data_IF_308889832265
#
_entry.id   IF_308889832265
#
_cell.length_a   1.000
_cell.length_b   1.000
_cell.length_c   1.000
_cell.angle_alpha   90.00
_cell.angle_beta   90.00
_cell.angle_gamma   90.00
#
_symmetry.space_group_name_H-M   'P 1'
#
loop_
_entity.id
_entity.type
_entity.pdbx_description
1 polymer ?
#
# COMPACT_ATOMS: atom_id res chain seq x y z
N UNK A 1 20.02 -9.10 13.36
CA UNK A 1 19.52 -9.78 12.42
C UNK A 1 20.10 -9.00 10.94
N UNK A 2 21.63 -9.14 10.42
CA UNK A 2 21.48 -8.93 9.09
C UNK A 2 20.64 -9.45 8.04
N UNK A 3 19.46 -8.31 7.23
CA UNK A 3 19.29 -8.38 6.16
C UNK A 3 19.82 -8.46 4.92
N UNK A 4 20.16 -9.29 4.82
CA UNK A 4 21.04 -9.01 3.41
C UNK A 4 19.85 -9.95 2.18
N UNK A 5 19.04 -8.84 1.71
CA UNK A 5 18.72 -9.03 0.48
C UNK A 5 18.74 -10.22 -0.26
N UNK A 6 17.46 -10.34 -1.25
CA UNK A 6 17.84 -11.70 -2.20
C UNK A 6 18.88 -11.50 -3.46
N UNK A 7 19.94 -10.17 -3.36
CA UNK A 7 20.89 -9.99 -4.48
C UNK A 7 22.18 -9.57 -3.24
N UNK A 8 22.18 -9.09 -2.42
CA UNK A 8 23.24 -9.07 -1.44
C UNK A 8 23.10 -7.19 -1.23
N UNK A 9 22.35 -6.67 -0.78
CA UNK A 9 22.15 -5.14 -0.70
C UNK A 9 22.32 -4.95 0.85
N UNK A 10 22.66 -4.54 1.46
CA UNK A 10 23.50 -4.03 2.94
C UNK A 10 21.97 -3.28 3.42
N UNK A 11 21.62 -3.30 4.18
CA UNK A 11 20.32 -2.34 5.28
C UNK A 11 20.87 -0.73 4.58
N UNK A 12 22.61 -0.40 4.64
CA UNK A 12 23.22 0.39 3.92
C UNK A 12 22.63 1.05 2.48
N UNK A 13 22.97 0.36 1.76
CA UNK A 13 22.87 0.32 0.36
C UNK A 13 21.21 0.82 0.18
N UNK A 14 20.14 0.00 0.44
CA UNK A 14 18.81 -0.20 0.38
C UNK A 14 18.60 1.64 0.83
N UNK A 15 19.04 2.43 1.88
CA UNK A 15 18.77 3.18 2.42
C UNK A 15 19.55 4.28 1.40
N UNK A 16 20.74 4.32 0.65
CA UNK A 16 21.16 4.97 0.26
C UNK A 16 20.26 5.24 -1.55
N UNK A 17 20.22 3.98 -1.64
CA UNK A 17 19.47 4.17 -3.03
C UNK A 17 17.84 4.63 -2.77
N UNK A 18 17.27 4.52 -1.42
CA UNK A 18 16.07 4.92 -0.91
C UNK A 18 15.53 6.62 -0.92
N UNK A 19 17.15 6.94 -0.57
CA UNK A 19 17.38 8.27 -0.13
C UNK A 19 16.75 8.76 1.09
N UNK A 20 15.51 8.42 1.88
CA UNK A 20 14.15 8.22 2.61
C UNK A 20 13.49 7.53 2.67
N UNK A 21 13.24 7.08 3.54
CA UNK A 21 12.29 5.96 4.28
C UNK A 21 10.78 6.32 4.00
N UNK A 22 10.61 7.43 4.03
CA UNK A 22 8.82 8.27 3.56
C UNK A 22 8.78 7.89 2.14
N UNK A 23 9.97 7.78 0.99
CA UNK A 23 9.89 7.70 -0.50
C UNK A 23 8.87 6.47 -0.84
N UNK A 24 8.77 5.60 -0.18
CA UNK A 24 7.67 4.63 -0.18
C UNK A 24 6.63 4.72 -0.17
N UNK A 25 6.21 5.00 0.65
CA UNK A 25 4.73 6.18 1.36
C UNK A 25 4.16 6.69 -0.17
N UNK A 26 5.78 8.28 -0.25
CA UNK A 26 4.84 9.24 -0.72
C UNK A 26 4.77 8.55 -2.67
N UNK A 27 5.25 7.73 -2.70
CA UNK A 27 5.36 6.81 -3.88
C UNK A 27 4.13 6.57 -4.35
N UNK A 28 4.08 5.69 -3.33
CA UNK A 28 2.43 4.70 -2.98
C UNK A 28 1.34 6.22 -3.26
N UNK A 29 1.03 6.60 -2.31
CA UNK A 29 0.02 7.76 -2.26
C UNK A 29 0.11 8.71 -3.81
N UNK A 30 1.57 9.25 -4.21
CA UNK A 30 1.51 9.72 -6.10
C UNK A 30 0.30 8.59 -6.86
N UNK A 31 1.26 7.29 -6.84
CA UNK A 31 0.31 6.41 -7.37
C UNK A 31 -0.84 6.33 -7.26
N UNK A 32 -1.33 6.49 -6.24
CA UNK A 32 -3.75 6.28 -5.78
C UNK A 32 -4.31 7.24 -6.02
N UNK A 33 -3.40 8.27 -5.95
CA UNK A 33 -4.01 9.73 -6.91
C UNK A 33 -3.79 9.15 -8.21
N UNK A 34 -2.62 8.85 -8.94
CA UNK A 34 -2.74 9.04 -10.51
C UNK A 34 -3.24 8.13 -10.95
N UNK A 35 -4.23 7.01 -10.09
CA UNK A 35 -5.44 5.79 -10.72
C UNK A 35 -6.65 6.57 -10.39
N UNK A 36 -6.72 7.68 -9.31
CA UNK A 36 -7.97 8.41 -8.61
C UNK A 36 -8.38 9.10 -10.13
N UNK A 37 -7.28 10.12 -10.48
CA UNK A 37 -7.27 10.94 -11.86
C UNK A 37 -8.00 10.51 -13.32
N UNK A 38 -6.81 9.57 -13.42
CA UNK A 38 -6.89 8.60 -15.02
C UNK A 38 -8.51 8.40 -14.53
N UNK A 39 -9.15 7.61 -13.72
CA UNK A 39 -10.23 6.96 -13.14
C UNK A 39 -11.79 8.11 -13.95
N UNK A 40 -11.43 9.37 -13.33
CA UNK A 40 -11.99 10.54 -13.02
C UNK A 40 -11.95 11.08 -14.46
N UNK A 41 -10.82 11.22 -15.45
CA UNK A 41 -10.81 11.62 -16.58
C UNK A 41 -11.48 10.59 -17.81
N UNK A 42 -11.69 9.34 -17.60
CA UNK A 42 -12.47 8.50 -18.16
C UNK A 42 -13.90 7.65 -17.50
N UNK A 43 -13.87 9.06 -16.78
CA UNK A 43 -15.65 8.29 -16.54
C UNK A 43 -15.97 7.07 -15.97
N UNK A 44 -14.95 6.54 -15.07
CA UNK A 44 -14.97 5.16 -14.62
C UNK A 44 -14.78 5.09 -13.47
N UNK A 45 -15.68 4.10 -12.25
CA UNK A 45 -16.02 4.17 -11.10
C UNK A 45 -14.58 3.72 -10.31
N UNK A 46 -14.34 4.26 -9.54
CA UNK A 46 -13.01 3.94 -9.05
C UNK A 46 -13.36 3.32 -7.47
N UNK A 47 -12.54 2.17 -6.85
CA UNK A 47 -12.38 1.34 -6.08
C UNK A 47 -11.21 1.68 -5.35
N UNK A 48 -11.39 2.54 -3.85
CA UNK A 48 -10.36 2.81 -3.02
C UNK A 48 -9.77 2.26 -1.63
N UNK A 49 -9.57 1.10 -1.82
CA UNK A 49 -9.22 0.17 -0.25
C UNK A 49 -8.71 0.70 0.59
N UNK A 50 -7.59 1.75 0.65
CA UNK A 50 -6.30 2.16 0.85
C UNK A 50 -7.02 2.86 1.65
N UNK A 51 -8.33 3.92 1.92
CA UNK A 51 -8.25 4.83 2.57
C UNK A 51 -8.53 4.63 4.07
N UNK A 52 -9.57 2.99 4.42
CA UNK A 52 -9.41 2.63 4.98
C UNK A 52 -8.04 1.90 5.83
N UNK A 53 -6.68 1.69 5.29
CA UNK A 53 -5.87 1.56 6.08
C UNK A 53 -5.05 3.24 6.12
N UNK A 54 -5.50 4.24 6.22
CA UNK A 54 -5.22 5.64 6.57
C UNK A 54 -6.17 5.74 7.61
N UNK A 55 -6.93 5.41 7.95
CA UNK A 55 -8.23 5.54 9.58
C UNK A 55 -7.07 5.79 10.36
N UNK A 56 -6.26 4.66 10.60
CA UNK A 56 -5.22 4.72 11.84
C UNK A 56 -5.87 2.94 12.06
N UNK A 57 -4.83 2.14 11.98
CA UNK A 57 -4.50 0.75 12.25
C UNK A 57 -3.29 0.32 12.24
N UNK A 58 -2.69 -0.65 13.28
CA UNK A 58 -1.39 -0.60 13.51
C UNK A 58 -0.86 -1.69 12.29
N UNK A 59 -0.01 -0.95 11.53
CA UNK A 59 0.90 -1.01 10.08
C UNK A 59 1.18 -2.34 10.78
N UNK A 60 1.80 -2.84 11.96
CA UNK A 60 2.22 -4.18 11.92
C UNK A 60 1.65 -5.47 12.65
N UNK A 61 0.43 -5.05 12.73
CA UNK A 61 -0.95 -6.21 12.84
C UNK A 61 -1.17 -6.45 11.17
N UNK A 62 -1.69 -5.20 10.41
CA UNK A 62 -2.17 -5.60 8.67
C UNK A 62 -1.07 -5.94 7.78
N UNK A 63 0.51 -5.45 8.00
CA UNK A 63 1.30 -6.37 7.10
C UNK A 63 2.09 -7.72 7.24
N UNK A 64 2.18 -8.46 6.35
CA UNK A 64 2.93 -9.58 6.82
C UNK A 64 4.50 -9.31 7.31
N UNK A 65 5.24 -10.31 7.72
CA UNK A 65 6.69 -9.77 8.37
C UNK A 65 7.24 -9.42 7.17
N UNK A 66 7.22 -9.37 6.02
CA UNK A 66 7.76 -8.32 4.87
C UNK A 66 7.83 -7.41 4.49
N UNK A 67 6.75 -6.69 5.63
CA UNK A 67 6.16 -5.53 5.04
C UNK A 67 5.69 -4.92 3.62
N UNK A 68 5.21 -5.78 2.76
CA UNK A 68 4.73 -5.34 1.39
C UNK A 68 3.99 -6.29 1.60
N UNK A 69 3.63 -7.67 1.45
CA UNK A 69 2.55 -8.25 1.55
C UNK A 69 1.20 -7.74 3.26
N UNK A 70 -0.08 -8.08 2.53
CA UNK A 70 -1.10 -7.99 3.76
C UNK A 70 -0.80 -9.11 4.60
N UNK A 71 -1.27 -9.20 6.48
CA UNK A 71 -1.58 -10.22 6.61
C UNK A 71 -2.85 -10.61 6.95
N UNK A 72 -3.19 -11.74 7.32
CA UNK A 72 -4.49 -11.82 7.59
C UNK A 72 -5.69 -10.97 7.45
N UNK A 73 -5.31 -10.12 8.68
CA UNK A 73 -5.85 -9.21 8.91
C UNK A 73 -6.08 -7.99 8.30
N UNK A 74 -4.77 -7.99 7.60
CA UNK A 74 -4.95 -6.70 6.54
C UNK A 74 -5.90 -7.37 5.23
N UNK A 75 -5.50 -8.21 4.91
CA UNK A 75 -6.58 -8.70 3.83
C UNK A 75 -7.95 -8.93 4.32
N UNK A 76 -8.46 -8.90 5.60
CA UNK A 76 -9.91 -9.05 5.80
C UNK A 76 -9.98 -7.65 5.72
N UNK A 77 -9.46 -6.40 5.98
CA UNK A 77 -9.46 -4.76 6.29
C UNK A 77 -9.98 -4.84 4.73
N UNK A 78 -8.65 -5.35 3.63
CA UNK A 78 -9.14 -4.88 2.48
C UNK A 78 -10.24 -5.05 1.67
N UNK A 79 -10.34 -6.34 1.97
CA UNK A 79 -11.99 -6.87 1.64
C UNK A 79 -13.09 -6.55 2.10
N UNK A 80 -12.91 -6.08 3.20
CA UNK A 80 -13.97 -5.09 3.42
C UNK A 80 -14.72 -4.28 2.66
N UNK A 81 -13.63 -3.28 2.79
CA UNK A 81 -13.34 -2.39 1.81
C UNK A 81 -13.68 -2.50 0.20
N UNK A 82 -13.18 -3.13 -0.19
CA UNK A 82 -13.10 -3.21 -1.50
C UNK A 82 -14.96 -3.79 -1.54
N UNK A 83 -14.88 -4.76 -1.09
CA UNK A 83 -16.75 -5.42 -1.25
C UNK A 83 -17.53 -4.39 -1.15
N UNK A 84 -17.26 -3.25 0.31
CA UNK A 84 -18.17 -1.94 0.24
C UNK A 84 -18.50 -1.22 -0.85
N UNK A 85 -17.34 -0.59 -1.20
CA UNK A 85 -17.26 0.24 -3.01
C UNK A 85 -17.61 -0.25 -3.70
N UNK A 86 -17.22 -1.17 -3.99
CA UNK A 86 -18.00 -2.51 -5.65
C UNK A 86 -19.13 -2.00 -5.38
N UNK A 87 -20.35 -2.28 -4.18
CA UNK A 87 -21.22 -2.97 -4.15
C UNK A 87 -21.80 -1.01 -3.97
N UNK A 88 -21.10 -0.19 -3.56
CA UNK A 88 -21.91 1.05 -4.12
C UNK A 88 -21.79 1.86 -4.93
N UNK A 89 -20.90 0.72 -5.92
CA UNK A 89 -20.40 1.52 -7.91
C UNK A 89 -22.04 0.45 -9.01
N UNK A 90 -22.11 -0.68 -8.26
CA UNK A 90 -22.76 -1.52 -9.09
C UNK A 90 -24.49 -1.38 -8.41
#
# INVERSE_FOLDING_TARGET
LACIDHNGASAAGVMQWLGDVRRIYRTQERYSGLVRTIAAELDVPCADPRERFLDGGDPHALNADDGIHLSEEGYRLFYGALIEQVRAII
#
